data_IF_592083653371
#
_entry.id   IF_592083653371
#
_cell.length_a   1.000
_cell.length_b   1.000
_cell.length_c   1.000
_cell.angle_alpha   90.00
_cell.angle_beta   90.00
_cell.angle_gamma   90.00
#
_symmetry.space_group_name_H-M   'P 1'
#
loop_
_entity.id
_entity.type
_entity.pdbx_description
1 polymer ?
#
# COMPACT_ATOMS: atom_id res chain seq x y z
N UNK A 1 -20.15 3.95 5.26
CA UNK A 1 -20.39 3.48 4.35
C UNK A 1 -19.03 2.50 4.19
N UNK A 2 -19.25 0.79 4.12
CA UNK A 2 -18.53 0.29 4.02
C UNK A 2 -17.05 0.69 3.19
N UNK A 3 -15.96 0.34 3.14
CA UNK A 3 -15.13 0.63 1.92
C UNK A 3 -14.60 -1.00 1.66
N UNK A 4 -14.26 -0.87 0.04
CA UNK A 4 -13.83 -2.82 -0.07
C UNK A 4 -13.25 -3.19 0.57
N UNK A 5 -12.62 -4.29 0.70
CA UNK A 5 -11.77 -4.71 1.70
C UNK A 5 -10.61 -4.69 0.75
N UNK A 6 -9.94 -4.50 -0.07
CA UNK A 6 -8.51 -4.21 -0.99
C UNK A 6 -8.51 -2.67 -0.73
N UNK A 7 -9.11 -1.77 -0.30
CA UNK A 7 -8.61 -0.33 0.45
C UNK A 7 -8.22 -0.55 1.92
N UNK A 8 -9.47 -1.27 2.55
CA UNK A 8 -9.16 -1.42 3.66
C UNK A 8 -7.60 -2.15 4.25
N UNK A 9 -7.43 -3.42 3.63
CA UNK A 9 -6.16 -3.80 3.76
C UNK A 9 -5.24 -3.37 2.72
N UNK A 10 -5.42 -2.69 2.24
CA UNK A 10 -3.90 -2.20 0.87
C UNK A 10 -2.65 -2.42 1.70
N UNK A 11 -2.17 -1.99 2.79
CA UNK A 11 -0.90 -2.28 3.60
C UNK A 11 -0.53 -3.59 3.46
N UNK A 12 -1.92 -4.49 4.20
CA UNK A 12 -1.64 -5.92 4.17
C UNK A 12 -1.16 -6.97 3.11
N UNK A 13 -2.45 -6.62 2.13
CA UNK A 13 -2.47 -7.38 0.61
C UNK A 13 -0.72 -6.80 0.20
N UNK A 14 -0.41 -5.38 -0.03
CA UNK A 14 1.00 -5.06 -0.54
C UNK A 14 2.26 -5.87 0.09
N UNK A 15 2.38 -5.88 1.74
CA UNK A 15 3.32 -6.90 2.21
C UNK A 15 3.23 -8.39 1.86
N UNK A 16 1.91 -8.84 1.80
CA UNK A 16 1.51 -10.21 1.47
C UNK A 16 2.23 -10.43 -0.11
N UNK A 17 1.60 -9.65 -0.45
CA UNK A 17 2.24 -10.17 -1.88
C UNK A 17 3.64 -9.53 -2.17
N UNK A 18 4.39 -9.07 -1.64
CA UNK A 18 5.69 -8.44 -1.32
C UNK A 18 6.56 -10.05 -0.70
N UNK A 19 6.14 -10.93 0.66
CA UNK A 19 6.61 -11.57 1.03
C UNK A 19 6.14 -13.33 0.12
N UNK A 20 4.61 -12.99 -0.46
CA UNK A 20 5.06 -14.44 -1.56
C UNK A 20 5.61 -13.94 -2.83
N UNK A 21 5.72 -12.83 -3.09
CA UNK A 21 6.78 -12.93 -4.15
C UNK A 21 8.19 -12.85 -3.67
N UNK A 22 9.08 -12.61 -2.63
CA UNK A 22 10.01 -13.23 -1.47
C UNK A 22 10.16 -14.52 -1.96
N UNK A 23 9.68 -15.13 -1.78
CA UNK A 23 9.47 -16.98 -1.38
C UNK A 23 9.73 -17.39 -2.53
N UNK A 24 8.77 -16.98 -3.24
CA UNK A 24 8.49 -17.73 -5.13
C UNK A 24 10.35 -16.87 -5.51
N UNK A 25 10.66 -16.04 -5.98
CA UNK A 25 11.39 -15.58 -6.21
C UNK A 25 12.80 -16.30 -5.48
N UNK A 26 13.27 -16.45 -4.34
CA UNK A 26 14.13 -17.47 -3.47
C UNK A 26 14.40 -18.96 -4.00
N UNK A 27 12.94 -19.39 -3.86
CA UNK A 27 12.97 -20.73 -4.51
C UNK A 27 13.46 -20.56 -6.10
N UNK A 28 13.11 -20.17 -6.96
CA UNK A 28 13.50 -20.43 -8.05
C UNK A 28 15.11 -20.00 -8.10
N UNK A 29 15.42 -18.96 -7.63
CA UNK A 29 16.77 -18.47 -7.22
C UNK A 29 17.57 -19.58 -7.00
N UNK A 30 17.49 -19.87 -5.67
CA UNK A 30 18.50 -21.57 -5.26
C UNK A 30 18.25 -22.80 -6.09
N UNK A 31 17.15 -22.79 -6.97
CA UNK A 31 16.77 -23.97 -7.90
C UNK A 31 17.95 -24.21 -9.14
N UNK A 32 18.02 -22.66 -9.57
CA UNK A 32 18.92 -21.78 -10.27
C UNK A 32 20.53 -22.32 -9.88
N UNK A 33 20.54 -21.74 -8.56
CA UNK A 33 21.99 -21.88 -8.12
C UNK A 33 22.30 -23.33 -8.19
N UNK A 34 21.55 -24.79 -8.19
CA UNK A 34 22.05 -26.26 -8.22
C UNK A 34 22.05 -26.22 -6.62
N UNK A 35 21.38 -25.42 -5.93
CA UNK A 35 21.48 -25.66 -4.19
C UNK A 35 20.34 -26.90 -4.43
N UNK A 36 20.92 -28.15 -3.87
CA UNK A 36 20.38 -29.58 -3.98
C UNK A 36 18.75 -29.79 -3.03
N UNK A 37 18.40 -28.57 -2.46
CA UNK A 37 16.87 -28.52 -2.07
C UNK A 37 15.79 -27.86 -2.24
N UNK A 38 15.72 -27.53 -4.23
CA UNK A 38 14.82 -26.98 -5.06
C UNK A 38 15.59 -27.93 -5.93
N UNK A 39 15.13 -28.88 -6.41
CA UNK A 39 14.95 -29.66 -8.00
C UNK A 39 13.92 -29.48 -8.61
N UNK A 40 13.31 -27.95 -8.96
CA UNK A 40 12.30 -27.74 -9.26
C UNK A 40 12.27 -27.62 -11.11
N UNK A 41 13.83 -28.36 -11.50
CA UNK A 41 14.25 -28.64 -12.66
C UNK A 41 13.90 -27.48 -13.75
N UNK A 42 13.54 -27.19 -14.61
CA UNK A 42 13.07 -26.11 -15.71
C UNK A 42 12.47 -24.81 -15.45
N UNK A 43 11.45 -25.54 -14.34
CA UNK A 43 10.73 -24.42 -13.80
C UNK A 43 11.69 -22.97 -12.94
N UNK A 44 12.78 -23.36 -12.54
CA UNK A 44 13.14 -22.57 -11.87
C UNK A 44 13.28 -21.07 -12.02
N UNK A 45 13.69 -21.15 -13.78
CA UNK A 45 13.69 -19.95 -14.49
C UNK A 45 12.32 -18.69 -14.16
N UNK A 46 11.45 -19.59 -14.78
CA UNK A 46 10.03 -19.51 -14.30
C UNK A 46 9.52 -18.25 -13.10
N UNK A 47 10.21 -19.76 -11.93
CA UNK A 47 9.96 -18.94 -10.44
C UNK A 47 10.64 -17.98 -10.15
N UNK A 48 11.62 -17.67 -10.76
CA UNK A 48 12.25 -16.44 -10.96
C UNK A 48 11.60 -15.63 -11.44
N UNK A 49 11.25 -15.33 -12.79
CA UNK A 49 10.47 -14.46 -13.70
C UNK A 49 9.14 -13.90 -12.44
N UNK A 50 8.17 -14.88 -12.16
CA UNK A 50 7.05 -14.89 -11.23
C UNK A 50 7.37 -14.14 -10.23
N UNK A 51 8.20 -14.52 -9.66
CA UNK A 51 8.62 -14.01 -8.26
C UNK A 51 9.03 -12.47 -8.10
N UNK A 52 10.09 -11.80 -9.45
CA UNK A 52 10.26 -10.81 -9.51
C UNK A 52 9.39 -9.69 -10.00
N UNK A 53 8.54 -10.18 -10.46
CA UNK A 53 6.85 -9.38 -11.04
C UNK A 53 6.07 -9.43 -9.90
N UNK A 54 5.98 -10.24 -9.08
CA UNK A 54 5.02 -10.23 -7.49
C UNK A 54 6.24 -8.93 -7.08
N UNK A 55 7.31 -9.16 -6.99
CA UNK A 55 7.97 -8.37 -6.04
C UNK A 55 7.71 -7.09 -6.73
N UNK A 56 7.36 -6.23 -8.06
CA UNK A 56 7.90 -5.24 -8.31
C UNK A 56 6.50 -4.41 -8.28
N UNK A 57 5.24 -5.76 -8.71
CA UNK A 57 3.74 -5.28 -8.18
C UNK A 57 3.92 -4.67 -6.93
N UNK A 58 4.26 -5.92 -5.81
CA UNK A 58 4.08 -5.80 -4.34
C UNK A 58 4.55 -4.35 -3.84
N UNK A 59 5.66 -3.79 -4.73
CA UNK A 59 6.92 -2.52 -3.66
C UNK A 59 6.01 -0.99 -4.29
N UNK A 60 5.55 -1.64 -5.87
CA UNK A 60 4.60 -0.56 -6.19
C UNK A 60 3.69 0.01 -5.41
N UNK A 61 2.80 -1.02 -5.39
CA UNK A 61 1.53 -0.42 -4.34
C UNK A 61 1.91 -0.06 -2.98
N UNK A 62 2.84 -0.83 -2.12
CA UNK A 62 3.15 -0.20 -1.01
C UNK A 62 3.86 1.26 -1.09
N UNK A 63 4.65 1.10 -1.92
CA UNK A 63 4.71 2.65 -2.30
C UNK A 63 4.27 3.63 -2.38
N UNK A 64 2.69 3.32 -3.21
CA UNK A 64 1.61 3.99 -3.71
C UNK A 64 1.06 4.10 -2.32
N UNK A 65 0.99 3.51 -1.58
CA UNK A 65 0.16 3.24 -0.45
C UNK A 65 1.01 4.38 1.13
N UNK A 66 2.30 4.23 0.89
CA UNK A 66 2.95 5.07 1.79
C UNK A 66 2.81 6.28 1.52
N UNK A 67 3.00 7.05 0.16
CA UNK A 67 3.31 8.19 -0.31
C UNK A 67 1.82 8.89 -0.06
N UNK A 68 0.67 8.39 -0.32
CA UNK A 68 -0.77 9.02 -0.19
C UNK A 68 -0.96 8.90 1.66
N UNK A 69 -0.42 7.90 2.26
CA UNK A 69 -0.53 8.51 3.70
C UNK A 69 -0.09 9.67 4.33
N UNK A 70 1.26 9.18 3.67
CA UNK A 70 2.60 11.06 3.87
C UNK A 70 1.75 12.05 3.06
N UNK A 71 1.09 11.93 1.91
CA UNK A 71 0.68 13.12 1.54
C UNK A 71 -1.24 13.74 2.52
N UNK A 72 -2.02 12.67 2.72
CA UNK A 72 -3.10 12.93 3.78
C UNK A 72 -2.48 13.73 5.13
N UNK A 73 -1.22 12.86 6.38
CA UNK A 73 -0.84 13.25 7.23
C UNK A 73 -0.52 14.92 7.20
N UNK A 74 0.28 15.31 5.62
CA UNK A 74 1.37 16.72 5.44
C UNK A 74 -0.62 17.66 5.88
N UNK A 75 -1.41 17.08 4.80
CA UNK A 75 -3.00 17.87 4.69
C UNK A 75 -3.17 18.40 5.77
N UNK A 76 -3.30 17.18 6.91
CA UNK A 76 -3.56 17.06 8.26
C UNK A 76 -2.80 17.88 9.33
N UNK A 77 -1.67 18.57 8.88
CA UNK A 77 -0.73 19.00 10.14
C UNK A 77 -0.74 20.68 9.82
N UNK A 78 -2.50 21.19 8.56
CA UNK A 78 -2.00 22.38 8.71
C UNK A 78 -3.01 23.06 9.25
N UNK A 79 -2.84 24.15 10.40
CA UNK A 79 -3.45 24.53 11.59
C UNK A 79 -4.58 25.49 10.80
N UNK A 80 -4.47 26.37 9.71
CA UNK A 80 -5.36 27.43 9.34
C UNK A 80 -6.29 27.03 8.81
N UNK A 81 -7.44 26.70 9.05
CA UNK A 81 -9.13 26.95 8.72
C UNK A 81 -8.78 27.27 7.43
N UNK A 82 -8.56 28.66 6.50
CA UNK A 82 -9.02 28.83 5.63
C UNK A 82 -8.03 28.00 4.92
N UNK A 83 -7.04 27.93 5.06
CA UNK A 83 -6.29 27.34 4.03
C UNK A 83 -6.39 25.57 4.24
N UNK A 84 -6.97 24.56 4.83
CA UNK A 84 -7.78 23.22 5.07
C UNK A 84 -8.87 23.57 4.22
N UNK A 85 -10.25 24.82 4.37
CA UNK A 85 -10.90 24.57 3.61
C UNK A 85 -10.64 24.67 2.18
N UNK A 86 -9.84 25.08 1.51
CA UNK A 86 -9.53 25.42 0.09
C UNK A 86 -8.93 23.99 -0.20
N UNK A 87 -8.33 23.17 0.69
CA UNK A 87 -8.13 21.93 0.08
C UNK A 87 -8.86 20.95 0.46
N UNK A 88 -9.88 21.49 1.06
CA UNK A 88 -10.83 20.33 1.87
C UNK A 88 -11.21 19.06 0.51
N UNK A 89 -11.52 19.29 -0.83
CA UNK A 89 -12.10 18.05 -1.21
C UNK A 89 -11.02 17.53 -1.74
N UNK A 90 -9.31 17.83 -1.68
CA UNK A 90 -8.13 16.75 -1.89
C UNK A 90 -7.94 16.25 -1.11
N UNK A 91 -8.65 16.29 0.07
CA UNK A 91 -7.83 15.71 1.32
C UNK A 91 -9.57 14.81 1.85
N UNK A 92 -10.73 15.04 1.18
CA UNK A 92 -11.64 13.92 1.37
C UNK A 92 -11.37 12.88 0.15
N UNK A 93 -10.96 13.13 -1.11
CA UNK A 93 -10.72 12.32 -2.12
C UNK A 93 -9.76 11.60 -1.42
N UNK A 94 -8.42 11.93 -0.64
CA UNK A 94 -7.43 11.09 -0.49
C UNK A 94 -8.19 10.27 0.83
N UNK A 95 -8.96 10.80 1.59
CA UNK A 95 -9.25 10.21 2.93
C UNK A 95 -10.00 8.45 2.16
N UNK A 96 -10.93 9.09 1.36
CA UNK A 96 -11.74 7.84 0.55
C UNK A 96 -10.83 6.32 0.26
N UNK A 97 -10.03 7.21 -0.62
CA UNK A 97 -8.65 5.97 -1.35
C UNK A 97 -7.72 5.25 0.02
N UNK A 98 -8.24 5.73 0.92
CA UNK A 98 -6.99 5.39 2.15
C UNK A 98 -8.30 4.17 2.98
N UNK A 99 -7.48 3.75 4.19
CA UNK A 99 -8.62 3.23 4.97
C UNK A 99 -9.24 3.78 5.73
N UNK A 100 -10.30 2.80 6.48
CA UNK A 100 -11.30 3.47 6.80
C UNK A 100 -10.70 4.81 8.36
N UNK A 101 -9.69 4.09 8.96
CA UNK A 101 -9.27 5.42 10.17
C UNK A 101 -8.84 6.55 9.98
N UNK A 102 -8.47 6.64 8.19
CA UNK A 102 -8.08 7.91 8.07
C UNK A 102 -9.04 8.96 7.57
N UNK A 103 -10.38 8.54 7.43
CA UNK A 103 -11.61 8.94 7.14
C UNK A 103 -12.56 10.08 8.58
N UNK A 104 -11.85 9.08 9.69
CA UNK A 104 -12.45 9.18 11.16
C UNK A 104 -11.61 10.29 11.76
N UNK A 105 -9.98 10.35 11.20
CA UNK A 105 -9.43 11.40 11.47
C UNK A 105 -9.75 12.54 11.01
N UNK A 106 -10.10 12.37 9.76
CA UNK A 106 -10.52 13.76 8.69
C UNK A 106 -11.95 14.29 9.55
N UNK A 107 -12.35 13.57 9.71
CA UNK A 107 -13.81 13.69 10.58
C UNK A 107 -13.54 14.28 11.65
N UNK A 108 -12.65 14.23 12.75
CA UNK A 108 -12.48 14.86 14.08
C UNK A 108 -11.60 16.10 14.00
N UNK A 109 -10.80 15.93 12.47
CA UNK A 109 -10.30 17.85 12.29
C UNK A 109 -11.28 18.50 11.91
N UNK A 110 -12.32 17.94 11.16
CA UNK A 110 -13.52 18.75 10.61
C UNK A 110 -13.74 19.85 11.78
N UNK A 111 -14.59 18.62 12.77
CA UNK A 111 -15.48 18.87 14.11
C UNK A 111 -14.34 19.78 14.94
N UNK A 112 -12.79 19.87 15.16
CA UNK A 112 -11.99 20.76 15.53
C UNK A 112 -11.90 21.85 15.28
N UNK A 113 -12.06 22.47 13.67
CA UNK A 113 -11.99 23.31 13.19
C UNK A 113 -13.33 24.47 12.83
N UNK A 114 -14.79 23.36 13.25
CA UNK A 114 -15.95 23.80 13.41
C UNK A 114 -16.21 23.92 12.05
N UNK A 115 -15.76 23.00 10.74
CA UNK A 115 -16.54 23.15 9.92
C UNK A 115 -17.66 21.75 9.46
N UNK A 116 -18.37 22.29 8.84
CA UNK A 116 -19.81 20.80 8.67
C UNK A 116 -19.20 19.53 7.95
#
# INVERSE_FOLDING_TARGET
MSKPFTVQHAETLSIATLVIGVVIFTVGLLDLLNVRFAEVGTWGYWLVGIGAVLLLIGLIWLITYRLNVKKFNKMMEEKSKANFVRKIDDVEYLAWRLPLKFEERLSAKKKELGIK
#
